data_IF_474054169736
#
_entry.id   IF_474054169736
#
_cell.length_a   1.000
_cell.length_b   1.000
_cell.length_c   1.000
_cell.angle_alpha   90.00
_cell.angle_beta   90.00
_cell.angle_gamma   90.00
#
_symmetry.space_group_name_H-M   'P 1'
#
loop_
_entity.id
_entity.type
_entity.pdbx_description
1 polymer ?
#
# COMPACT_ATOMS: atom_id res chain seq x y z
N UNK A 1 -11.44 2.84 12.10
CA UNK A 1 -10.17 3.64 12.25
C UNK A 1 -10.73 4.98 11.87
N UNK A 2 -10.44 5.96 12.53
CA UNK A 2 -10.76 7.44 11.97
C UNK A 2 -9.82 7.83 10.81
N UNK A 3 -8.29 7.39 11.19
CA UNK A 3 -7.04 8.05 10.07
C UNK A 3 -7.29 7.00 8.57
N UNK A 4 -8.34 5.85 8.57
CA UNK A 4 -8.23 5.37 7.34
C UNK A 4 -9.29 6.11 6.69
N UNK A 5 -10.53 5.94 7.44
CA UNK A 5 -11.26 7.25 7.11
C UNK A 5 -10.51 8.73 6.39
N UNK A 6 -10.15 8.82 7.10
CA UNK A 6 -9.44 10.02 6.22
C UNK A 6 -8.92 10.21 5.23
N UNK A 7 -7.73 9.15 5.34
CA UNK A 7 -7.04 8.76 4.26
C UNK A 7 -7.49 8.43 2.87
N UNK A 8 -8.88 7.85 3.14
CA UNK A 8 -9.62 7.72 1.88
C UNK A 8 -10.05 8.92 1.37
N UNK A 9 -10.83 9.82 2.09
CA UNK A 9 -11.15 11.17 1.72
C UNK A 9 -9.81 11.62 1.30
N UNK A 10 -8.51 11.85 1.68
CA UNK A 10 -7.71 12.51 1.23
C UNK A 10 -7.02 12.35 -0.31
N UNK A 11 -6.94 10.73 -0.23
CA UNK A 11 -6.85 9.63 -1.59
C UNK A 11 -8.24 10.66 -2.74
N UNK A 12 -8.88 10.54 -2.13
CA UNK A 12 -10.12 10.76 -3.25
C UNK A 12 -10.67 12.45 -3.43
N UNK A 13 -9.89 13.50 -2.23
CA UNK A 13 -8.92 14.84 -2.76
C UNK A 13 -7.46 15.22 -3.74
N UNK A 14 -6.82 14.23 -3.89
CA UNK A 14 -5.62 13.58 -4.43
C UNK A 14 -4.54 14.49 -3.27
N UNK A 15 -5.00 14.62 -1.90
CA UNK A 15 -3.95 14.70 -0.93
C UNK A 15 -3.23 13.88 -0.29
N UNK A 16 -2.17 13.27 -1.31
CA UNK A 16 -1.08 12.32 -1.16
C UNK A 16 -0.07 12.26 0.07
N UNK A 17 0.56 13.18 0.59
CA UNK A 17 0.87 13.43 1.51
C UNK A 17 0.11 12.77 2.99
N UNK A 18 -0.93 13.67 2.86
CA UNK A 18 -1.45 13.62 4.74
C UNK A 18 -2.45 12.02 3.66
N UNK A 19 -2.56 11.47 2.81
CA UNK A 19 -3.13 10.47 2.80
C UNK A 19 -2.10 9.28 3.30
N UNK A 20 -0.95 9.54 2.68
CA UNK A 20 0.26 8.42 3.76
C UNK A 20 0.31 8.75 4.97
N UNK A 21 0.23 9.84 5.66
CA UNK A 21 0.30 10.34 6.93
C UNK A 21 -0.71 9.65 7.72
N UNK A 22 -1.82 9.74 7.51
CA UNK A 22 -3.00 8.83 7.73
C UNK A 22 -2.88 7.54 7.85
N UNK A 23 -2.91 7.15 6.60
CA UNK A 23 -2.52 5.29 6.83
C UNK A 23 -1.54 5.01 7.42
N UNK A 24 -0.23 6.08 7.34
CA UNK A 24 0.73 5.16 8.90
C UNK A 24 0.45 5.30 10.40
N UNK A 25 -0.97 6.23 10.54
CA UNK A 25 -1.31 6.55 11.81
C UNK A 25 -2.22 5.49 11.81
N UNK A 26 -2.75 4.89 10.93
CA UNK A 26 -3.69 4.18 10.93
C UNK A 26 -3.02 2.09 11.20
N UNK A 27 -1.78 2.26 10.81
CA UNK A 27 -0.97 1.06 10.44
C UNK A 27 -0.28 1.07 11.99
N UNK A 28 -0.16 2.25 12.85
CA UNK A 28 0.22 1.72 13.67
C UNK A 28 -0.95 1.14 14.94
N UNK A 29 -1.98 1.61 14.94
CA UNK A 29 -3.36 1.02 15.62
C UNK A 29 -3.66 -0.56 15.30
N UNK A 30 -3.25 -0.51 13.81
CA UNK A 30 -3.26 -2.28 13.24
C UNK A 30 -2.43 -2.69 12.11
N UNK A 31 -1.68 -3.09 12.84
CA UNK A 31 0.17 -3.20 12.59
C UNK A 31 -0.75 -4.24 11.13
N UNK A 32 -1.44 -5.04 11.00
CA UNK A 32 -2.01 -6.58 10.53
C UNK A 32 -3.06 -6.05 9.61
N UNK A 33 -3.14 -4.98 9.53
CA UNK A 33 -4.18 -4.48 8.26
C UNK A 33 -4.03 -4.48 6.94
N UNK A 34 -4.28 -5.73 6.46
CA UNK A 34 -4.02 -5.98 5.00
C UNK A 34 -4.13 -4.76 4.02
N UNK A 35 -5.81 -4.19 4.12
CA UNK A 35 -6.15 -3.21 3.15
C UNK A 35 -5.13 -1.79 3.56
N UNK A 36 -4.19 -1.22 4.45
CA UNK A 36 -3.95 -0.35 4.93
C UNK A 36 -2.52 -0.52 4.13
N UNK A 37 -1.73 -1.75 4.05
CA UNK A 37 -0.42 -2.25 3.35
C UNK A 37 -0.81 -2.16 1.73
N UNK A 38 -1.76 -2.68 1.53
CA UNK A 38 -2.44 -2.70 -0.25
C UNK A 38 -2.32 -0.91 -0.25
N UNK A 39 -3.27 -0.25 0.38
CA UNK A 39 -3.60 1.00 0.14
C UNK A 39 -1.91 2.28 0.03
N UNK A 40 -0.82 2.15 1.25
CA UNK A 40 0.43 2.25 1.01
C UNK A 40 1.41 1.86 -0.11
N UNK A 41 1.22 0.38 -0.81
CA UNK A 41 1.69 -0.13 -1.62
C UNK A 41 1.24 0.71 -2.60
N UNK A 42 0.43 0.39 -3.12
CA UNK A 42 -0.44 1.33 -4.19
C UNK A 42 0.22 2.94 -4.02
N UNK A 43 -0.32 3.61 -3.37
CA UNK A 43 0.16 4.96 -3.30
C UNK A 43 2.03 5.08 -3.81
N UNK A 44 2.96 4.51 -3.08
CA UNK A 44 3.97 4.30 -3.12
C UNK A 44 4.24 4.00 -4.77
N UNK A 45 3.96 2.74 -4.88
CA UNK A 45 4.25 2.76 -6.70
C UNK A 45 3.41 3.84 -7.43
N UNK A 46 2.55 4.14 -7.72
CA UNK A 46 1.88 4.89 -8.02
C UNK A 46 1.92 6.39 -8.03
N UNK A 47 2.01 7.00 -6.91
CA UNK A 47 2.63 8.46 -6.73
C UNK A 47 3.47 9.07 -5.87
N UNK A 48 4.29 7.88 -5.85
CA UNK A 48 5.86 8.23 -5.04
C UNK A 48 7.04 7.66 -6.25
N UNK A 49 6.54 7.41 -6.93
CA UNK A 49 7.33 5.93 -7.90
C UNK A 49 8.45 5.42 -6.43
N UNK A 50 8.51 5.11 -5.51
CA UNK A 50 9.08 4.90 -4.64
C UNK A 50 8.49 3.07 -4.57
N UNK A 51 9.44 2.13 -5.38
CA UNK A 51 9.30 1.24 -5.45
C UNK A 51 9.80 -0.09 -4.54
N UNK A 52 10.99 0.45 -3.61
CA UNK A 52 11.58 -0.07 -2.57
C UNK A 52 9.82 -0.48 -1.21
N UNK A 53 9.41 1.23 -1.49
CA UNK A 53 8.42 0.93 0.14
C UNK A 53 7.12 0.32 -0.69
N UNK A 54 6.52 0.39 -1.94
CA UNK A 54 6.01 -0.36 -2.84
C UNK A 54 6.15 -1.75 -2.51
N UNK A 55 7.27 -2.33 -2.78
CA UNK A 55 7.30 -3.85 -2.43
C UNK A 55 6.88 -3.91 -1.41
N UNK A 56 7.89 -3.42 -0.26
CA UNK A 56 7.35 -3.69 0.94
C UNK A 56 6.02 -4.13 1.82
N UNK A 57 4.94 -2.96 1.34
CA UNK A 57 4.16 -2.75 1.72
C UNK A 57 2.75 -4.01 1.06
N UNK A 58 3.30 -4.18 -0.26
CA UNK A 58 2.41 -5.46 -1.08
C UNK A 58 2.84 -6.24 -0.74
N UNK A 59 4.02 -6.97 -0.48
CA UNK A 59 4.63 -8.00 0.20
C UNK A 59 4.12 -8.66 1.63
N UNK A 60 3.84 -7.68 2.37
CA UNK A 60 3.34 -7.60 3.68
C UNK A 60 1.84 -7.82 3.89
N UNK A 61 0.79 -6.83 3.10
CA UNK A 61 -0.36 -7.41 2.04
C UNK A 61 -0.81 -9.27 1.76
N UNK A 62 0.27 -9.61 0.98
CA UNK A 62 0.11 -11.14 0.57
C UNK A 62 0.43 -11.80 2.48
N UNK A 63 1.33 -11.04 2.57
CA UNK A 63 1.64 -12.12 3.66
C UNK A 63 0.83 -12.50 5.12
N UNK A 64 0.02 -11.24 5.21
CA UNK A 64 -0.98 -11.12 5.81
C UNK A 64 -2.63 -11.83 5.62
N UNK A 65 -2.89 -12.19 4.12
CA UNK A 65 -3.76 -12.41 3.21
C UNK A 65 -3.39 -12.78 2.20
N UNK A 66 -3.00 -14.05 2.20
CA UNK A 66 -2.46 -14.90 0.82
C UNK A 66 -3.39 -15.04 -0.22
N UNK A 67 -4.52 -15.35 0.36
CA UNK A 67 -5.82 -16.15 -0.11
C UNK A 67 -7.09 -15.02 -1.03
N UNK A 68 -6.49 -13.27 -0.25
CA UNK A 68 -7.45 -12.45 -0.61
C UNK A 68 -7.89 -12.00 -1.92
N UNK A 69 -9.07 -11.54 -2.30
CA UNK A 69 -9.54 -11.08 -3.72
C UNK A 69 -7.96 -10.21 -4.13
N UNK A 70 -7.82 -10.52 -5.42
CA UNK A 70 -6.85 -9.73 -6.03
C UNK A 70 -5.22 -10.32 -5.36
N UNK A 71 -5.31 -11.32 -4.92
CA UNK A 71 -3.89 -11.52 -3.91
C UNK A 71 -3.14 -12.04 -6.16
N UNK A 72 -3.83 -12.47 -6.76
CA UNK A 72 -2.60 -13.06 -8.14
C UNK A 72 -2.15 -11.62 -8.71
N UNK A 73 -3.11 -10.52 -8.35
CA UNK A 73 -2.73 -9.06 -9.25
C UNK A 73 -1.40 -8.52 -8.70
N UNK A 74 -1.99 -8.25 -7.22
CA UNK A 74 -0.27 -8.50 -5.94
C UNK A 74 0.76 -9.01 -6.39
N UNK A 75 0.51 -10.45 -6.94
CA UNK A 75 1.69 -11.10 -6.64
C UNK A 75 2.31 -10.83 -8.38
N UNK A 76 1.53 -10.76 -9.10
CA UNK A 76 1.89 -10.26 -10.15
C UNK A 76 2.53 -8.68 -10.57
N UNK A 77 1.89 -8.09 -9.65
CA UNK A 77 2.54 -6.63 -9.42
C UNK A 77 4.07 -6.61 -9.04
N UNK A 78 4.06 -7.45 -8.03
CA UNK A 78 5.39 -7.48 -7.61
C UNK A 78 6.31 -7.99 -7.74
N UNK A 79 6.30 -9.06 -8.65
CA UNK A 79 7.03 -9.98 -9.42
C UNK A 79 7.07 -8.60 -10.80
N UNK A 80 6.66 -8.19 -11.32
CA UNK A 80 6.78 -6.88 -12.60
C UNK A 80 8.14 -5.63 -11.69
N UNK A 81 7.56 -5.31 -10.54
CA UNK A 81 8.36 -4.38 -10.02
C UNK A 81 9.60 -5.03 -9.23
N UNK A 82 10.09 -6.36 -9.06
CA UNK A 82 11.56 -6.70 -8.42
C UNK A 82 12.47 -7.19 -10.00
N UNK A 83 11.49 -7.08 -11.38
CA UNK A 83 12.30 -7.28 -12.33
C UNK A 83 12.70 -5.94 -13.30
N UNK A 84 11.93 -5.28 -12.58
CA UNK A 84 12.17 -3.56 -13.04
C UNK A 84 13.14 -3.10 -12.48
N UNK A 85 14.71 -4.22 -12.08
CA UNK A 85 15.91 -3.71 -11.64
C UNK A 85 15.98 -1.93 -12.29
N UNK A 86 16.26 -1.34 -11.26
CA UNK A 86 16.69 0.72 -11.63
C UNK A 86 17.99 0.14 -12.87
N UNK A 87 18.41 0.12 -13.88
CA UNK A 87 19.28 0.38 -14.51
C UNK A 87 20.11 1.59 -14.36
#
# INVERSE_FOLDING_TARGET
LPYMNMANIQMQTKNIPAAIENYQKALQIKPDMTSIHLSLGMIFYQFKNDIPKALSHLKDALRLSPSQPGADRIKSLIDELENKKPT
#
